data_IF_268074116681
#
_entry.id   IF_268074116681
#
_cell.length_a   1.000
_cell.length_b   1.000
_cell.length_c   1.000
_cell.angle_alpha   90.00
_cell.angle_beta   90.00
_cell.angle_gamma   90.00
#
_symmetry.space_group_name_H-M   'P 1'
#
loop_
_entity.id
_entity.type
_entity.pdbx_description
1 polymer ?
#
# COMPACT_ATOMS: atom_id res chain seq x y z
N UNK A 1 2.89 10.15 -10.09
CA UNK A 1 4.11 9.57 -8.89
C UNK A 1 4.02 8.37 -9.20
N UNK A 2 5.49 7.60 -8.89
CA UNK A 2 5.83 6.65 -9.20
C UNK A 2 5.65 5.50 -7.86
N UNK A 3 5.35 4.36 -7.59
CA UNK A 3 5.45 3.70 -6.38
C UNK A 3 6.25 2.56 -6.15
N UNK A 4 6.95 2.57 -5.25
CA UNK A 4 7.88 1.28 -4.77
C UNK A 4 7.14 0.50 -3.88
N UNK A 5 7.07 -0.83 -3.83
CA UNK A 5 6.29 -1.70 -2.89
C UNK A 5 7.45 -1.81 -1.87
N UNK A 6 7.08 -1.43 -0.11
CA UNK A 6 8.23 -1.71 0.76
C UNK A 6 8.13 -3.20 1.40
N UNK A 7 6.59 -3.47 1.79
CA UNK A 7 5.96 -4.91 2.21
C UNK A 7 4.85 -4.92 1.79
N UNK A 8 4.23 -6.27 1.96
CA UNK A 8 2.88 -6.75 1.81
C UNK A 8 2.43 -7.93 2.67
N UNK A 9 1.22 -7.77 2.90
CA UNK A 9 1.17 -9.09 3.92
C UNK A 9 -0.80 -9.41 3.52
N UNK A 10 -1.44 -10.76 3.38
CA UNK A 10 -2.61 -10.80 2.95
C UNK A 10 -3.51 -10.50 4.95
N UNK A 11 -4.40 -9.38 4.43
CA UNK A 11 -4.82 -9.21 5.16
C UNK A 11 -6.19 -10.19 5.64
N UNK A 12 -6.75 -10.25 4.24
CA UNK A 12 -7.82 -11.66 4.50
C UNK A 12 -7.71 -12.65 3.14
N UNK A 13 -8.52 -13.38 2.69
CA UNK A 13 -8.93 -14.16 1.67
C UNK A 13 -8.77 -13.60 0.31
N UNK A 14 -9.49 -12.05 0.38
CA UNK A 14 -9.99 -11.45 -0.38
C UNK A 14 -9.21 -10.48 -0.84
N UNK A 15 -8.16 -9.71 0.18
CA UNK A 15 -7.84 -8.09 0.24
C UNK A 15 -6.05 -8.54 0.80
N UNK A 16 -5.16 -7.85 0.22
CA UNK A 16 -3.58 -7.60 -0.10
C UNK A 16 -3.26 -6.18 0.54
N UNK A 17 -3.17 -6.02 1.63
CA UNK A 17 -2.51 -4.82 2.07
C UNK A 17 -0.72 -4.61 1.74
N UNK A 18 -1.09 -3.76 1.14
CA UNK A 18 0.42 -3.16 0.74
C UNK A 18 1.02 -1.66 1.24
N UNK A 19 2.40 -1.64 1.70
CA UNK A 19 3.11 -0.35 2.18
C UNK A 19 3.72 -0.24 1.15
N UNK A 20 3.32 1.14 0.30
CA UNK A 20 3.92 1.74 -0.94
C UNK A 20 4.85 2.82 -0.29
N UNK A 21 5.87 3.53 -0.93
CA UNK A 21 7.01 4.39 -0.90
C UNK A 21 6.72 5.00 -2.42
N UNK A 22 5.83 6.74 -2.04
CA UNK A 22 5.53 7.47 -3.30
C UNK A 22 7.08 8.62 -3.51
N UNK A 23 7.58 7.91 -4.77
CA UNK A 23 8.64 8.97 -4.97
C UNK A 23 8.16 9.84 -6.67
N UNK A 24 8.59 11.71 -6.07
CA UNK A 24 8.24 12.55 -7.44
C UNK A 24 9.57 12.87 -7.61
N UNK A 25 10.16 12.88 -8.83
CA UNK A 25 11.64 13.77 -9.23
C UNK A 25 12.91 13.06 -8.47
N UNK A 26 12.66 11.90 -7.59
CA UNK A 26 14.20 11.36 -6.91
C UNK A 26 13.52 11.81 -5.43
N UNK A 27 12.89 12.29 -4.79
CA UNK A 27 12.41 12.86 -3.41
C UNK A 27 11.22 11.98 -2.90
N UNK A 28 11.47 11.45 -1.74
CA UNK A 28 10.36 10.41 -1.37
C UNK A 28 9.48 10.96 -0.48
N UNK A 29 8.73 11.52 -1.26
CA UNK A 29 7.18 11.90 -1.09
C UNK A 29 6.14 11.16 0.49
N UNK A 30 6.68 10.11 1.21
CA UNK A 30 6.16 9.21 2.31
C UNK A 30 5.84 8.12 1.76
N UNK A 31 5.19 7.45 3.00
CA UNK A 31 4.62 6.16 2.57
C UNK A 31 2.66 5.70 2.71
N UNK A 32 2.64 5.14 2.01
CA UNK A 32 1.47 4.99 1.71
C UNK A 32 0.58 3.50 2.08
N UNK A 33 -0.12 3.19 3.34
CA UNK A 33 -1.03 2.06 3.09
C UNK A 33 -1.93 1.45 2.32
N UNK A 34 -2.02 0.66 1.38
CA UNK A 34 -2.99 0.70 0.34
C UNK A 34 -3.69 -1.32 0.84
N UNK A 35 -4.67 -0.80 0.48
CA UNK A 35 -5.40 -2.08 0.33
C UNK A 35 -6.11 -2.83 -0.93
N UNK A 36 -5.53 -3.76 -1.56
CA UNK A 36 -5.42 -4.28 -2.82
C UNK A 36 -6.51 -5.07 -2.68
N UNK A 37 -8.25 -5.23 -3.05
CA UNK A 37 -8.79 -6.40 -3.23
C UNK A 37 -8.09 -6.98 -4.77
N UNK A 38 -8.18 -8.52 -4.42
CA UNK A 38 -7.95 -9.55 -5.18
C UNK A 38 -9.15 -9.60 -6.91
N UNK A 39 -10.60 -8.91 -6.53
CA UNK A 39 -11.34 -8.95 -7.46
C UNK A 39 -10.66 -7.42 -8.28
N UNK A 40 -10.04 -7.00 -7.67
CA UNK A 40 -9.41 -5.44 -9.28
C UNK A 40 -8.22 -6.46 -9.43
N UNK A 41 -7.41 -7.29 -9.16
CA UNK A 41 -6.41 -8.21 -9.94
C UNK A 41 -6.85 -9.07 -10.87
N UNK A 42 -7.50 -10.07 -10.41
CA UNK A 42 -8.17 -10.99 -10.67
C UNK A 42 -8.85 -10.75 -12.09
N UNK A 43 -8.84 -10.94 -13.25
CA UNK A 43 -9.58 -11.14 -14.71
C UNK A 43 -9.63 -11.95 -15.44
N UNK A 44 -10.60 -12.93 -15.33
CA UNK A 44 -10.62 -13.97 -15.48
C UNK A 44 -10.62 -14.65 -17.10
N UNK A 45 -10.70 -13.20 -18.18
CA UNK A 45 -10.25 -13.87 -19.44
C UNK A 45 -8.77 -13.26 -19.66
N UNK A 46 -8.10 -12.69 -19.34
CA UNK A 46 -6.71 -11.88 -19.74
C UNK A 46 -5.71 -12.73 -19.37
N UNK A 47 -5.99 -13.40 -18.22
CA UNK A 47 -4.87 -13.48 -17.29
C UNK A 47 -4.19 -15.38 -17.84
N UNK A 48 -4.78 -16.06 -17.90
CA UNK A 48 -4.72 -17.67 -18.73
C UNK A 48 -3.50 -17.61 -19.70
N UNK A 49 -3.91 -16.52 -20.91
CA UNK A 49 -2.72 -16.50 -22.14
C UNK A 49 -2.09 -15.78 -21.84
N UNK A 50 -1.64 -15.04 -20.41
CA UNK A 50 -0.48 -14.00 -20.12
C UNK A 50 0.77 -14.78 -19.81
N UNK A 51 0.40 -16.46 -19.19
CA UNK A 51 1.37 -16.91 -18.16
C UNK A 51 2.37 -17.82 -19.21
N UNK A 52 1.62 -17.88 -20.11
CA UNK A 52 2.22 -19.37 -21.25
C UNK A 52 3.53 -18.71 -21.72
N UNK A 53 3.89 -17.17 -21.97
CA UNK A 53 5.07 -16.89 -22.21
C UNK A 53 6.67 -16.87 -21.40
N UNK A 54 6.40 -17.25 -20.21
CA UNK A 54 6.87 -17.46 -18.41
C UNK A 54 7.73 -19.19 -18.88
N UNK A 55 8.85 -18.78 -18.66
CA UNK A 55 9.68 -20.07 -18.07
C UNK A 55 9.76 -20.72 -16.77
N UNK A 56 9.44 -21.52 -16.22
CA UNK A 56 10.10 -22.13 -15.10
C UNK A 56 11.11 -22.19 -14.45
N UNK A 57 11.87 -22.67 -15.76
CA UNK A 57 13.23 -23.14 -16.10
C UNK A 57 14.46 -22.20 -15.74
N UNK A 58 14.12 -21.17 -15.73
CA UNK A 58 14.77 -19.60 -15.30
C UNK A 58 14.57 -18.81 -14.59
N UNK A 59 15.58 -17.98 -13.73
CA UNK A 59 15.25 -17.17 -12.95
C UNK A 59 13.75 -16.13 -13.35
N UNK A 60 12.93 -15.58 -12.32
CA UNK A 60 11.93 -14.68 -12.73
C UNK A 60 12.89 -13.07 -13.10
N UNK A 61 13.77 -12.82 -12.27
CA UNK A 61 14.81 -11.77 -12.87
C UNK A 61 15.00 -11.89 -13.90
N UNK A 62 15.73 -12.53 -15.03
CA UNK A 62 15.55 -12.97 -16.11
C UNK A 62 14.91 -12.44 -17.42
N UNK A 63 13.70 -12.97 -17.18
CA UNK A 63 12.35 -12.55 -17.69
C UNK A 63 11.12 -11.48 -17.41
N UNK A 64 12.18 -10.67 -17.25
CA UNK A 64 11.02 -9.55 -15.99
C UNK A 64 10.24 -8.78 -17.58
N UNK A 65 10.48 -8.87 -18.58
CA UNK A 65 10.05 -8.23 -20.12
C UNK A 65 8.83 -9.33 -20.36
N UNK A 66 8.76 -10.46 -20.19
CA UNK A 66 7.81 -11.63 -20.27
C UNK A 66 6.86 -11.57 -19.22
N UNK A 67 7.04 -11.34 -18.08
CA UNK A 67 6.35 -11.66 -17.05
C UNK A 67 4.58 -10.09 -17.09
N UNK A 68 3.69 -10.44 -17.06
CA UNK A 68 2.23 -10.18 -17.33
C UNK A 68 2.75 -9.04 -16.68
N UNK A 69 2.49 -8.00 -16.63
CA UNK A 69 1.68 -6.99 -15.53
C UNK A 69 0.39 -6.55 -15.55
N UNK A 70 -0.44 -6.25 -14.49
CA UNK A 70 -1.51 -5.78 -14.33
C UNK A 70 -1.11 -3.94 -13.49
N UNK A 71 -1.88 -2.97 -14.30
CA UNK A 71 -2.19 -2.00 -13.43
C UNK A 71 -3.38 -1.82 -12.72
N UNK A 72 -3.27 -2.04 -11.51
CA UNK A 72 -4.56 -1.59 -10.68
C UNK A 72 -4.35 0.07 -10.25
N UNK A 73 -5.70 0.46 -9.98
CA UNK A 73 -5.87 1.85 -9.75
C UNK A 73 -6.66 2.13 -8.18
N UNK A 74 -5.95 2.61 -7.49
CA UNK A 74 -6.84 2.42 -6.01
C UNK A 74 -7.31 3.91 -5.81
N UNK A 75 -8.37 4.43 -5.46
CA UNK A 75 -9.11 5.44 -5.13
C UNK A 75 -9.21 5.63 -3.50
N UNK A 76 -10.09 5.13 -2.63
CA UNK A 76 -10.29 5.01 -1.35
C UNK A 76 -9.85 3.97 -0.66
N UNK A 77 -8.93 3.23 -1.01
CA UNK A 77 -8.41 2.05 -0.32
C UNK A 77 -6.73 2.50 0.25
N UNK A 78 -6.30 3.56 0.13
CA UNK A 78 -4.30 3.69 0.21
C UNK A 78 -5.21 5.06 0.84
N UNK A 79 -4.35 4.92 2.12
CA UNK A 79 -4.08 6.60 3.27
C UNK A 79 -2.62 6.26 3.43
N UNK A 80 -2.11 7.85 2.87
CA UNK A 80 -0.93 8.28 2.75
C UNK A 80 -0.37 8.50 5.03
N UNK A 81 0.72 8.23 4.96
CA UNK A 81 1.64 8.18 6.76
C UNK A 81 2.44 8.98 6.47
N UNK A 82 1.31 10.67 7.75
CA UNK A 82 2.06 11.45 7.55
C UNK A 82 3.39 11.61 8.72
N UNK A 83 4.20 12.27 8.88
CA UNK A 83 5.44 11.93 10.14
C UNK A 83 5.55 10.50 10.28
N UNK A 84 6.19 9.76 9.24
CA UNK A 84 6.11 8.11 9.81
C UNK A 84 6.94 7.79 8.60
N UNK A 85 8.20 7.45 8.88
CA UNK A 85 9.17 6.46 7.97
C UNK A 85 8.88 4.80 7.78
N UNK A 86 7.53 4.37 7.25
CA UNK A 86 7.06 3.09 7.90
C UNK A 86 8.09 2.28 6.71
N UNK A 87 8.32 0.72 7.11
CA UNK A 87 8.69 -0.29 6.75
C UNK A 87 8.39 -1.59 6.65
N UNK A 88 7.72 -2.02 7.69
CA UNK A 88 6.99 -3.24 8.03
C UNK A 88 5.35 -3.19 7.88
N UNK A 89 4.76 -3.62 7.82
CA UNK A 89 3.40 -3.92 7.81
C UNK A 89 3.08 -5.04 8.18
N UNK A 90 2.38 -5.40 9.53
CA UNK A 90 1.58 -6.82 10.61
C UNK A 90 0.20 -6.31 9.90
N UNK A 91 -0.82 -6.87 9.83
CA UNK A 91 -2.27 -7.42 9.59
C UNK A 91 -3.03 -8.41 10.09
N UNK A 92 -4.45 -8.22 10.67
CA UNK A 92 -5.15 -8.80 11.16
C UNK A 92 -6.66 -8.42 10.99
N UNK A 93 -7.15 -9.21 9.78
CA UNK A 93 -8.55 -8.95 9.17
C UNK A 93 -9.12 -9.78 9.72
N UNK A 94 -9.47 -10.56 10.56
CA UNK A 94 -10.34 -11.19 11.84
C UNK A 94 -10.85 -10.23 12.75
N UNK A 95 -9.66 -9.17 12.92
CA UNK A 95 -10.02 -7.98 14.28
C UNK A 95 -10.03 -6.57 13.62
N UNK A 96 -9.88 -6.66 12.16
CA UNK A 96 -9.81 -5.61 11.29
C UNK A 96 -8.88 -4.42 12.29
N UNK A 97 -7.54 -5.13 12.23
CA UNK A 97 -6.56 -4.18 12.48
C UNK A 97 -5.56 -3.97 11.68
N UNK A 98 -4.60 -3.33 11.05
CA UNK A 98 -3.42 -3.08 10.58
C UNK A 98 -2.53 -2.59 11.78
N UNK A 99 -0.93 -3.18 11.51
CA UNK A 99 0.28 -2.59 12.42
C UNK A 99 0.73 -2.07 11.55
N UNK A 100 1.96 -0.95 11.90
CA UNK A 100 3.24 -0.39 10.78
C UNK A 100 3.90 0.10 11.82
N UNK A 101 5.52 -0.18 11.47
CA UNK A 101 6.38 -0.38 12.12
C UNK A 101 7.51 0.51 11.35
N UNK A 102 7.97 1.15 12.22
CA UNK A 102 9.03 2.60 11.15
C UNK A 102 10.01 1.74 10.85
N UNK A 103 11.20 2.41 10.10
CA UNK A 103 12.51 1.91 9.82
C UNK A 103 13.53 1.97 10.90
N UNK A 104 13.13 2.58 12.17
CA UNK A 104 13.91 2.56 13.11
C UNK A 104 13.31 1.61 14.27
N UNK A 105 12.42 0.83 13.74
CA UNK A 105 12.21 -0.35 14.78
C UNK A 105 11.40 0.25 16.22
N UNK A 106 11.57 1.20 15.89
CA UNK A 106 10.71 2.08 17.92
C UNK A 106 9.59 2.87 17.44
N UNK A 107 9.52 3.22 16.10
CA UNK A 107 7.86 3.88 16.58
C UNK A 107 7.20 3.11 15.67
N UNK A 108 5.77 2.51 16.14
CA UNK A 108 4.51 1.88 15.84
C UNK A 108 3.61 2.56 15.77
N UNK A 109 2.56 2.40 14.40
CA UNK A 109 1.09 2.95 14.40
C UNK A 109 0.16 1.67 14.36
N UNK A 110 -0.54 1.55 15.16
CA UNK A 110 -1.92 0.44 14.36
C UNK A 110 -3.31 1.65 14.05
N UNK A 111 -3.94 0.83 13.05
CA UNK A 111 -4.79 1.48 12.17
C UNK A 111 -5.66 0.24 12.33
N UNK A 112 -7.26 0.89 12.72
CA UNK A 112 -8.44 0.17 12.79
C UNK A 112 -8.69 0.56 11.20
N UNK A 113 -9.25 -0.34 10.35
CA UNK A 113 -9.55 -0.74 9.06
C UNK A 113 -10.71 -0.78 8.75
N UNK A 114 -11.71 -0.15 9.56
CA UNK A 114 -13.51 -0.87 9.17
C UNK A 114 -13.91 0.44 9.27
N UNK A 115 -13.30 2.10 9.49
CA UNK A 115 -13.82 3.35 9.54
C UNK A 115 -13.52 3.78 8.57
N UNK A 116 -14.26 4.41 7.40
CA UNK A 116 -14.22 5.95 6.80
C UNK A 116 -13.75 6.66 7.48
N UNK A 117 -12.09 6.88 8.31
CA UNK A 117 -11.64 7.85 9.00
C UNK A 117 -12.30 9.16 8.47
N UNK A 118 -13.37 9.80 9.34
CA UNK A 118 -13.80 11.07 9.36
C UNK A 118 -12.60 11.63 9.81
N UNK A 119 -12.23 12.83 8.56
CA UNK A 119 -11.22 13.11 8.88
C UNK A 119 -11.01 14.30 10.44
N UNK A 120 -9.99 13.74 11.08
CA UNK A 120 -9.20 14.99 11.76
C UNK A 120 -8.71 16.20 10.87
N UNK A 121 -9.38 17.18 10.51
CA UNK A 121 -8.98 18.47 9.47
C UNK A 121 -8.41 19.02 10.89
N UNK A 122 -7.07 19.41 11.26
CA UNK A 122 -6.94 20.06 12.15
C UNK A 122 -6.82 21.48 11.74
N UNK A 123 -7.54 21.62 13.45
CA UNK A 123 -8.04 23.28 14.09
C UNK A 123 -6.34 23.93 13.83
N UNK A 124 -6.69 24.83 12.80
CA UNK A 124 -5.89 25.54 12.60
C UNK A 124 -6.25 26.75 13.66
N UNK A 125 -5.29 27.04 14.85
CA UNK A 125 -5.56 27.73 15.89
C UNK A 125 -5.47 29.04 15.45
N UNK A 126 -6.59 29.78 15.68
CA UNK A 126 -6.48 31.16 15.01
C UNK A 126 -5.84 32.22 16.20
N UNK A 127 -4.89 32.70 15.65
CA UNK A 127 -3.71 33.63 16.24
C UNK A 127 -4.69 35.00 16.60
N UNK A 128 -6.01 34.78 17.32
CA UNK A 128 -6.22 36.18 17.38
C UNK A 128 -5.44 37.07 18.19
N UNK A 129 -5.06 38.35 17.27
CA UNK A 129 -4.37 39.24 17.70
C UNK A 129 -5.69 40.52 17.90
N UNK A 130 -5.26 40.61 19.26
CA UNK A 130 -6.17 42.12 19.57
C UNK A 130 -6.76 42.29 20.75
N UNK A 131 -6.32 42.97 22.03
CA UNK A 131 -6.58 43.91 22.50
C UNK A 131 -5.51 44.62 23.51
#
# INVERSE_FOLDING_TARGET
>A
SKHRVVDAKFYDGQTLSVLLLEEDGGEEKGPLLAQVPFASVYRDQEQQLSLQSCSFKTSLEEQKGSIPVHVVTLVDQCRRMENMKARFVSVNGIRNVSCVLSSNLRHVRMFEMDVEEEGEAEEAADESIDA
#
